data_IF_677863453401
#
_entry.id   IF_677863453401
#
_cell.length_a   1.000
_cell.length_b   1.000
_cell.length_c   1.000
_cell.angle_alpha   90.00
_cell.angle_beta   90.00
_cell.angle_gamma   90.00
#
_symmetry.space_group_name_H-M   'P 1'
#
loop_
_entity.id
_entity.type
_entity.pdbx_description
1 polymer ?
#
# COMPACT_ATOMS: atom_id res chain seq x y z
N UNK A 1 -7.28 -0.51 -4.54
CA UNK A 1 -7.82 -0.67 -3.04
C UNK A 1 -7.65 0.49 -2.11
N UNK A 2 -8.43 1.00 -1.89
CA UNK A 2 -8.09 2.39 -0.97
C UNK A 2 -8.41 2.16 0.35
N UNK A 3 -7.42 2.57 1.73
CA UNK A 3 -7.77 2.32 2.68
C UNK A 3 -6.62 3.42 3.04
N UNK A 4 -7.91 4.10 4.33
CA UNK A 4 -7.01 5.17 5.35
C UNK A 4 -6.86 4.46 6.67
N UNK A 5 -5.10 4.88 7.27
CA UNK A 5 -4.61 4.20 7.65
C UNK A 5 -4.40 5.15 9.25
N UNK A 6 -4.87 4.84 10.65
CA UNK A 6 -5.14 5.80 11.59
C UNK A 6 -3.48 5.68 12.20
N UNK A 7 -2.47 6.42 12.78
CA UNK A 7 -1.52 6.30 13.34
C UNK A 7 -0.97 7.65 14.49
N UNK A 8 0.08 6.71 15.05
CA UNK A 8 0.48 8.43 16.40
C UNK A 8 1.95 8.98 15.74
N UNK A 9 2.39 9.87 15.32
CA UNK A 9 3.80 10.23 15.58
C UNK A 9 3.62 11.83 16.15
N UNK A 10 5.02 11.68 17.21
CA UNK A 10 4.73 12.64 18.30
C UNK A 10 3.73 12.56 19.26
N UNK A 11 3.37 12.00 19.11
CA UNK A 11 2.45 11.69 20.39
C UNK A 11 1.05 12.50 19.63
N UNK A 12 1.06 12.87 18.72
CA UNK A 12 -0.03 13.23 17.65
C UNK A 12 -0.98 12.05 16.66
N UNK A 13 -2.38 11.90 17.05
CA UNK A 13 -2.66 11.30 15.87
C UNK A 13 -2.53 11.86 14.74
N UNK A 14 -2.93 11.27 13.84
CA UNK A 14 -2.63 11.20 12.40
C UNK A 14 -3.29 10.24 11.63
N UNK A 15 -3.63 10.77 9.82
CA UNK A 15 -3.75 9.44 8.96
C UNK A 15 -3.30 9.75 7.76
N UNK A 16 -3.10 8.87 7.06
CA UNK A 16 -3.13 8.27 5.59
C UNK A 16 -3.58 7.18 5.23
N UNK A 17 -3.85 7.75 3.59
CA UNK A 17 -4.40 7.05 2.34
C UNK A 17 -3.28 6.21 1.80
N UNK A 18 -4.03 5.18 1.92
CA UNK A 18 -3.30 3.75 0.98
C UNK A 18 -4.22 3.61 -0.01
N UNK A 19 -3.16 3.05 -1.50
CA UNK A 19 -3.81 2.81 -2.26
C UNK A 19 -3.02 1.50 -3.17
N UNK A 20 -3.30 0.89 -3.95
CA UNK A 20 -2.39 -0.15 -4.29
C UNK A 20 -2.69 -0.56 -5.49
N UNK A 21 -2.33 -0.42 -6.59
CA UNK A 21 -2.52 -0.74 -7.89
C UNK A 21 -1.48 -0.95 -8.85
N UNK A 22 -1.62 -1.70 -9.81
CA UNK A 22 -0.50 -1.97 -11.06
C UNK A 22 0.06 -0.22 -11.48
N UNK A 23 1.26 -0.11 -11.22
CA UNK A 23 1.62 0.63 -11.96
C UNK A 23 2.65 0.77 -13.22
N UNK A 24 2.22 -0.29 -14.00
CA UNK A 24 2.08 -0.63 -15.45
C UNK A 24 0.81 -0.51 -16.52
N UNK A 25 0.90 0.61 -17.18
CA UNK A 25 -0.66 0.84 -17.74
C UNK A 25 -0.63 -0.80 -19.20
N UNK A 26 -1.85 -1.18 -18.57
CA UNK A 26 -2.24 -2.20 -19.66
C UNK A 26 -1.93 -3.46 -19.39
N UNK A 27 -1.22 -3.86 -18.53
CA UNK A 27 -0.32 -5.06 -17.88
C UNK A 27 -0.30 -5.69 -16.68
N UNK A 28 -0.54 -4.50 -15.93
CA UNK A 28 -1.22 -4.94 -14.45
C UNK A 28 0.04 -5.57 -13.51
N UNK A 29 1.15 -5.19 -14.42
CA UNK A 29 2.68 -5.12 -13.52
C UNK A 29 2.61 -4.20 -12.46
N UNK A 30 3.89 -4.79 -11.59
CA UNK A 30 4.47 -3.96 -10.80
C UNK A 30 3.74 -3.17 -9.55
N UNK A 31 3.06 -3.96 -9.12
CA UNK A 31 2.05 -3.49 -8.24
C UNK A 31 2.96 -2.72 -7.00
N UNK A 32 2.11 -1.45 -6.78
CA UNK A 32 2.72 -0.71 -5.93
C UNK A 32 1.77 -0.14 -4.65
N UNK A 33 2.45 0.35 -3.60
CA UNK A 33 1.63 0.69 -2.77
C UNK A 33 1.92 1.93 -2.66
N UNK A 34 1.07 3.24 -2.92
CA UNK A 34 0.95 4.34 -2.67
C UNK A 34 0.74 5.05 -1.57
N UNK A 35 1.04 6.13 -1.45
CA UNK A 35 0.73 6.34 0.23
C UNK A 35 0.13 8.62 -0.19
N UNK A 36 -0.58 8.76 0.46
CA UNK A 36 -1.37 10.32 0.37
C UNK A 36 -1.28 10.62 1.79
N UNK A 37 -0.51 12.05 2.50
CA UNK A 37 -0.83 12.60 3.99
C UNK A 37 -1.84 13.64 3.80
N UNK A 38 -2.43 14.03 2.57
CA UNK A 38 -3.39 15.05 2.61
C UNK A 38 -4.51 15.00 1.81
N UNK A 39 -5.06 13.67 1.98
CA UNK A 39 -6.65 13.38 1.85
C UNK A 39 -6.58 12.75 0.62
N UNK A 40 -5.28 12.29 0.20
CA UNK A 40 -5.46 12.00 -1.42
C UNK A 40 -4.97 13.22 -2.41
N UNK A 41 -5.01 14.33 -2.29
CA UNK A 41 -4.30 15.18 -3.05
C UNK A 41 -3.37 15.28 -3.67
N UNK A 42 -2.23 14.28 -2.57
CA UNK A 42 -0.72 14.54 -3.78
C UNK A 42 -0.64 12.95 -2.97
N UNK A 43 0.23 12.71 -4.01
CA UNK A 43 0.85 11.01 -3.56
C UNK A 43 2.58 11.22 -4.04
N UNK A 44 3.18 11.39 -3.28
CA UNK A 44 4.49 11.49 -3.51
C UNK A 44 5.27 10.76 -3.89
N UNK A 45 6.20 10.14 -5.23
CA UNK A 45 6.87 9.06 -5.18
C UNK A 45 7.79 8.68 -4.48
N UNK A 46 8.41 9.75 -3.72
CA UNK A 46 9.34 8.75 -2.50
C UNK A 46 9.49 7.89 -1.47
N UNK A 47 7.27 7.51 -1.55
CA UNK A 47 6.64 7.43 -0.20
C UNK A 47 6.20 5.74 -1.07
N UNK A 48 6.10 5.49 -2.34
CA UNK A 48 5.88 4.48 -3.12
C UNK A 48 6.60 2.95 -2.62
N UNK A 49 5.97 1.96 -2.87
CA UNK A 49 6.81 0.94 -2.49
C UNK A 49 6.49 -0.23 -3.66
N UNK A 50 7.24 -0.71 -4.13
CA UNK A 50 7.05 -1.49 -5.57
C UNK A 50 7.22 -2.89 -4.14
N UNK A 51 6.00 -3.82 -4.64
CA UNK A 51 6.13 -4.79 -3.44
C UNK A 51 6.21 -6.27 -4.21
N UNK A 52 5.34 -5.97 -5.63
CA UNK A 52 5.45 -7.05 -6.55
C UNK A 52 5.82 -6.62 -8.09
N UNK A 53 6.63 -7.12 -8.74
CA UNK A 53 7.20 -6.66 -9.86
C UNK A 53 6.72 -7.66 -11.10
N UNK A 54 5.98 -8.78 -10.53
CA UNK A 54 5.56 -9.84 -11.19
C UNK A 54 3.92 -9.25 -11.66
N UNK A 55 3.33 -10.01 -12.94
CA UNK A 55 1.86 -10.06 -13.06
C UNK A 55 1.42 -10.46 -12.13
N UNK A 56 -0.03 -9.00 -11.83
CA UNK A 56 -1.19 -9.21 -10.37
C UNK A 56 -2.32 -9.98 -11.61
N UNK A 57 -3.41 -10.62 -11.25
CA UNK A 57 -4.84 -10.48 -11.36
C UNK A 57 -5.50 -9.64 -11.02
N UNK A 58 -4.62 -8.67 -10.19
CA UNK A 58 -5.70 -7.28 -9.79
C UNK A 58 -6.32 -7.02 -8.91
N UNK A 59 -6.69 -8.36 -8.10
CA UNK A 59 -7.35 -8.01 -6.52
C UNK A 59 -6.28 -7.93 -5.35
N UNK A 60 -6.74 -7.00 -4.88
CA UNK A 60 -6.04 -6.20 -3.79
C UNK A 60 -6.91 -5.91 -2.73
N UNK A 61 -6.56 -6.19 -1.13
CA UNK A 61 -7.02 -5.65 -0.05
C UNK A 61 -6.04 -5.20 1.13
N UNK A 62 -6.14 -4.07 1.13
CA UNK A 62 -5.56 -3.13 2.69
C UNK A 62 -5.92 -2.97 4.07
N UNK A 63 -5.40 -3.89 5.11
CA UNK A 63 -6.10 -3.76 5.90
C UNK A 63 -4.58 -3.08 6.82
N UNK A 64 -5.35 -2.82 8.24
CA UNK A 64 -4.82 -1.94 9.35
C UNK A 64 -4.19 -3.01 10.06
N UNK A 65 -3.25 -3.84 10.32
CA UNK A 65 -2.82 -4.52 11.52
C UNK A 65 -2.88 -4.19 12.72
N UNK A 66 -1.69 -2.91 12.78
CA UNK A 66 -1.91 -2.12 14.45
C UNK A 66 -1.55 -1.08 13.69
N UNK A 67 -1.67 0.15 14.75
CA UNK A 67 -1.04 1.17 14.37
C UNK A 67 0.35 1.82 13.52
N UNK A 68 1.03 0.42 13.78
CA UNK A 68 2.88 0.67 13.18
C UNK A 68 2.81 -0.50 12.09
N UNK A 69 1.70 -0.64 11.78
CA UNK A 69 1.87 -1.95 10.46
C UNK A 69 0.25 -2.27 9.62
N UNK A 70 0.29 -2.32 8.34
CA UNK A 70 -0.33 -2.32 7.46
C UNK A 70 -0.48 -4.10 7.07
N UNK A 71 -1.46 -4.25 6.34
CA UNK A 71 -1.09 -5.66 5.36
C UNK A 71 -1.71 -5.68 4.29
N UNK A 72 -1.37 -6.54 2.93
CA UNK A 72 -2.00 -6.39 1.75
C UNK A 72 -1.72 -7.72 1.41
N UNK A 73 -3.63 -7.72 1.14
CA UNK A 73 -3.32 -8.98 0.87
C UNK A 73 -4.16 -9.47 -0.86
N UNK A 74 -3.17 -9.81 -1.48
CA UNK A 74 -3.34 -9.79 -2.90
C UNK A 74 -3.12 -11.44 -4.13
N UNK A 75 -3.86 -11.05 -4.87
CA UNK A 75 -3.42 -12.10 -5.81
C UNK A 75 -2.06 -11.62 -6.33
N UNK A 76 -1.14 -13.11 -6.57
CA UNK A 76 -0.16 -13.20 -7.04
C UNK A 76 0.15 -13.62 -8.41
N UNK A 77 0.91 -13.40 -9.45
CA UNK A 77 0.77 -13.74 -10.84
C UNK A 77 0.47 -14.89 -11.04
N UNK A 78 0.64 -16.17 -10.20
CA UNK A 78 0.24 -18.03 -10.44
C UNK A 78 -1.44 -17.91 -10.01
N UNK A 79 -1.69 -16.82 -9.87
CA UNK A 79 -3.63 -17.02 -8.90
C UNK A 79 -3.25 -17.43 -7.83
N UNK A 80 -2.26 -17.28 -6.70
CA UNK A 80 -2.27 -17.59 -5.31
C UNK A 80 -2.85 -16.67 -4.76
N UNK A 81 -3.17 -16.53 -3.79
CA UNK A 81 -2.94 -15.73 -2.26
C UNK A 81 -1.93 -15.24 -1.53
N UNK A 82 -1.34 -14.16 -1.85
CA UNK A 82 -0.21 -13.61 -0.83
C UNK A 82 -0.57 -12.49 -0.27
N UNK A 83 0.01 -12.79 0.56
CA UNK A 83 0.27 -11.44 2.30
C UNK A 83 1.38 -10.87 2.47
N UNK A 84 1.69 -9.57 2.29
CA UNK A 84 2.48 -8.99 3.14
C UNK A 84 2.00 -7.94 3.75
N UNK A 85 3.59 -8.33 5.23
CA UNK A 85 2.67 -7.20 6.13
C UNK A 85 4.02 -6.07 5.72
N UNK A 86 3.65 -4.90 6.13
CA UNK A 86 4.58 -3.14 6.06
C UNK A 86 4.65 -2.41 7.00
N UNK A 87 6.08 -2.69 7.53
CA UNK A 87 5.86 -1.44 8.74
C UNK A 87 5.76 -0.07 8.31
N UNK A 88 5.56 0.75 9.26
CA UNK A 88 4.98 1.80 9.23
C UNK A 88 6.16 2.65 9.07
N UNK A 89 7.19 2.33 9.66
CA UNK A 89 8.63 3.35 9.41
C UNK A 89 9.70 2.98 8.00
N UNK A 90 8.81 1.99 7.20
CA UNK A 90 9.39 1.77 5.91
C UNK A 90 8.95 2.75 5.06
N UNK A 91 7.35 3.14 5.14
CA UNK A 91 5.99 4.48 4.82
C UNK A 91 6.79 5.26 5.00
N UNK A 92 7.01 5.68 6.09
CA UNK A 92 7.46 7.36 6.56
C UNK A 92 9.19 7.35 6.31
N UNK A 93 9.90 6.37 5.82
CA UNK A 93 11.00 6.91 5.63
C UNK A 93 11.11 7.95 4.58
#
# INVERSE_FOLDING_TARGET
SLHRHEYIEEGKKKSMLLFVNPNDYGKRDKLTLKVSFDDGMTWPKEHWILFDQYRSAGYSCITSIDENSIGILYESSQSDLAFIKIDLTEILK
#
